data_IF_588918930773
#
_entry.id   IF_588918930773
#
_cell.length_a   1.000
_cell.length_b   1.000
_cell.length_c   1.000
_cell.angle_alpha   90.00
_cell.angle_beta   90.00
_cell.angle_gamma   90.00
#
_symmetry.space_group_name_H-M   'P 1'
#
loop_
_entity.id
_entity.type
_entity.pdbx_description
1 polymer ?
#
# COMPACT_ATOMS: atom_id res chain seq x y z
N UNK A 1 10.74 -9.38 1.58
CA UNK A 1 9.87 -9.00 2.76
C UNK A 1 8.66 -9.55 2.92
N UNK A 2 8.12 -9.41 4.36
CA UNK A 2 7.17 -9.78 4.42
C UNK A 2 5.77 -8.90 3.96
N UNK A 3 4.56 -9.50 3.99
CA UNK A 3 3.33 -8.35 4.01
C UNK A 3 2.56 -9.04 3.18
N UNK A 4 1.38 -8.55 3.31
CA UNK A 4 -0.07 -9.12 2.88
C UNK A 4 -0.76 -8.72 1.97
N UNK A 5 -0.80 -7.06 1.90
CA UNK A 5 -1.31 -6.47 0.53
C UNK A 5 -0.24 -6.83 -0.90
N UNK A 6 -1.20 -6.97 -1.59
CA UNK A 6 -0.52 -6.86 -3.12
C UNK A 6 -1.46 -6.58 -3.58
N UNK A 7 -1.60 -5.23 -5.12
CA UNK A 7 -2.24 -5.08 -6.04
C UNK A 7 -1.44 -5.47 -7.70
N UNK A 8 -1.90 -5.60 -8.48
CA UNK A 8 -1.04 -6.07 -9.91
C UNK A 8 -2.27 -4.98 -10.70
N UNK A 9 -0.81 -4.84 -11.47
CA UNK A 9 -1.48 -3.49 -12.85
C UNK A 9 -2.79 -4.86 -13.53
N UNK A 10 -3.80 -4.18 -13.77
CA UNK A 10 -4.78 -4.78 -14.68
C UNK A 10 -4.24 -5.13 -16.59
N UNK A 11 -3.60 -4.45 -17.02
CA UNK A 11 -2.61 -4.60 -18.34
C UNK A 11 -1.22 -4.62 -18.24
N UNK A 12 -0.29 -4.47 -16.94
CA UNK A 12 0.87 -5.01 -17.47
C UNK A 12 1.45 -5.89 -16.22
N UNK A 13 1.66 -6.93 -16.70
CA UNK A 13 1.94 -8.55 -15.90
C UNK A 13 3.20 -7.38 -14.88
N UNK A 14 4.24 -6.90 -15.54
CA UNK A 14 5.20 -6.58 -14.85
C UNK A 14 5.09 -6.17 -13.62
N UNK A 15 4.33 -5.25 -13.49
CA UNK A 15 4.19 -3.96 -12.49
C UNK A 15 3.08 -5.00 -11.34
N UNK A 16 3.70 -4.31 -10.21
CA UNK A 16 2.21 -4.60 -9.05
C UNK A 16 3.34 -3.93 -7.90
N UNK A 17 2.39 -3.68 -6.62
CA UNK A 17 2.65 -3.26 -5.83
C UNK A 17 2.35 -3.79 -4.62
N UNK A 18 3.26 -3.29 -3.52
CA UNK A 18 3.09 -4.19 -2.15
C UNK A 18 3.09 -3.28 -0.85
N UNK A 19 2.56 -3.77 -0.13
CA UNK A 19 2.69 -2.97 1.91
C UNK A 19 3.49 -3.63 2.26
N UNK A 20 5.00 -3.61 2.71
CA UNK A 20 5.72 -4.82 3.80
C UNK A 20 5.42 -4.20 5.41
N UNK A 21 5.71 -5.58 5.86
CA UNK A 21 5.93 -5.52 7.66
C UNK A 21 6.98 -6.50 7.48
N UNK A 22 6.91 -6.31 9.19
CA UNK A 22 8.30 -6.79 9.18
C UNK A 22 8.37 -8.03 9.37
N UNK A 23 7.40 -9.08 9.98
CA UNK A 23 6.90 -10.63 9.84
C UNK A 23 5.81 -10.57 10.57
N UNK A 24 5.34 -11.90 10.48
CA UNK A 24 4.43 -12.88 10.86
C UNK A 24 3.71 -12.86 12.43
N UNK A 25 4.69 -12.77 13.39
CA UNK A 25 5.28 -12.63 14.53
C UNK A 25 5.23 -10.86 15.32
N UNK A 26 5.52 -10.19 13.96
CA UNK A 26 5.41 -8.27 14.07
C UNK A 26 4.97 -7.86 12.96
N UNK A 27 3.74 -7.39 13.37
CA UNK A 27 2.64 -7.14 12.28
C UNK A 27 2.56 -5.13 11.90
N UNK A 28 3.99 -4.84 11.95
CA UNK A 28 3.93 -3.51 12.32
C UNK A 28 5.28 -2.90 10.99
N UNK A 29 5.26 -1.63 10.15
CA UNK A 29 5.52 -1.47 9.01
C UNK A 29 7.49 -1.87 9.39
N UNK A 30 8.02 -1.71 8.51
CA UNK A 30 9.69 -1.98 8.40
C UNK A 30 10.18 -0.82 8.76
N UNK A 31 11.18 -1.01 9.81
CA UNK A 31 11.78 0.03 10.43
C UNK A 31 10.70 1.17 11.25
N UNK A 32 9.81 0.95 11.41
CA UNK A 32 8.55 1.68 11.76
C UNK A 32 8.19 2.38 10.77
N UNK A 33 8.52 2.55 9.35
CA UNK A 33 8.15 3.46 8.30
C UNK A 33 7.48 2.64 7.43
N UNK A 34 6.23 3.52 7.18
CA UNK A 34 5.21 2.78 6.16
C UNK A 34 6.21 3.11 4.93
N UNK A 35 5.75 2.21 3.69
CA UNK A 35 5.62 2.29 2.83
C UNK A 35 5.32 1.78 1.48
N UNK A 36 4.89 2.47 0.48
CA UNK A 36 4.46 1.51 -0.72
C UNK A 36 5.72 1.31 -1.99
N UNK A 37 5.77 -0.08 -2.06
CA UNK A 37 6.63 -0.78 -2.97
C UNK A 37 6.17 -0.97 -3.88
N UNK A 38 6.90 -0.63 -5.41
CA UNK A 38 6.37 -1.10 -6.58
C UNK A 38 7.51 -2.11 -7.14
N UNK A 39 7.27 -2.48 -8.13
CA UNK A 39 8.30 -3.46 -9.43
C UNK A 39 7.79 -2.65 -10.43
N UNK A 40 8.24 -2.96 -11.65
CA UNK A 40 8.25 -2.46 -13.00
C UNK A 40 8.90 -4.13 -14.07
N UNK A 41 9.66 -4.44 -13.11
CA UNK A 41 10.23 -5.50 -13.76
C UNK A 41 9.78 -7.11 -13.56
N UNK A 42 8.31 -7.47 -12.93
CA UNK A 42 8.27 -8.70 -12.71
C UNK A 42 8.60 -9.51 -11.27
N UNK A 43 9.10 -8.27 -10.41
CA UNK A 43 10.05 -8.53 -9.40
C UNK A 43 11.10 -8.29 -9.08
N UNK A 44 11.83 -8.43 -10.04
CA UNK A 44 13.83 -8.51 -10.09
C UNK A 44 13.72 -7.47 -9.14
N UNK A 45 12.99 -5.83 -8.74
CA UNK A 45 13.87 -4.88 -8.77
C UNK A 45 12.17 -4.14 -7.80
N UNK A 46 12.70 -3.57 -6.94
CA UNK A 46 11.38 -2.77 -6.24
C UNK A 46 11.84 -1.20 -5.62
N UNK A 47 11.28 -0.43 -6.01
CA UNK A 47 11.44 1.34 -5.45
C UNK A 47 10.54 1.10 -4.71
N UNK A 48 11.07 2.28 -3.62
CA UNK A 48 10.18 2.99 -2.43
C UNK A 48 9.13 4.13 -2.70
N UNK A 49 8.30 4.06 -2.42
CA UNK A 49 7.56 4.88 -2.91
C UNK A 49 6.58 5.37 -1.34
N UNK A 50 7.40 6.68 -1.12
CA UNK A 50 6.98 7.02 0.31
C UNK A 50 6.20 8.42 0.46
N UNK A 51 5.91 9.24 -1.10
CA UNK A 51 5.79 11.27 -1.02
C UNK A 51 4.51 10.69 -0.41
N UNK A 52 3.94 11.67 0.96
CA UNK A 52 2.98 12.06 1.23
C UNK A 52 2.45 11.21 2.12
N UNK A 53 3.04 9.82 2.48
CA UNK A 53 3.04 8.76 3.33
C UNK A 53 3.99 9.65 5.00
N UNK A 54 3.50 9.05 6.19
CA UNK A 54 4.22 9.57 7.11
C UNK A 54 5.27 9.36 7.56
N UNK A 55 6.34 10.53 7.82
CA UNK A 55 7.58 10.50 7.95
C UNK A 55 8.12 9.62 9.29
N UNK A 56 7.41 9.62 10.60
CA UNK A 56 7.78 9.35 11.40
C UNK A 56 7.73 7.89 11.72
N UNK A 57 7.75 7.90 12.70
CA UNK A 57 7.11 6.14 13.53
C UNK A 57 5.57 6.11 13.20
N UNK A 58 4.92 4.77 12.05
CA UNK A 58 3.82 4.17 11.99
C UNK A 58 4.21 3.07 12.21
N UNK A 59 2.73 2.71 12.91
CA UNK A 59 2.20 1.35 13.34
C UNK A 59 0.89 0.87 12.66
N UNK A 60 0.95 1.30 11.11
CA UNK A 60 -0.37 0.81 10.90
C UNK A 60 0.14 -0.17 9.89
N UNK A 61 -0.98 -1.13 10.27
CA UNK A 61 -0.56 -2.20 9.14
C UNK A 61 -1.95 -2.59 8.07
N UNK A 62 -1.31 -3.23 6.83
CA UNK A 62 -2.64 -3.08 5.80
C UNK A 62 -3.04 -4.76 5.65
N UNK A 63 -4.61 -5.12 5.55
CA UNK A 63 -4.79 -6.45 5.28
C UNK A 63 -4.51 -6.81 4.14
N UNK A 64 -4.66 -7.88 3.73
CA UNK A 64 -4.53 -8.95 2.25
C UNK A 64 -5.18 -7.94 1.22
N UNK A 65 -6.64 -8.02 1.48
CA UNK A 65 -7.62 -6.99 0.07
C UNK A 65 -7.51 -5.21 1.03
N UNK A 66 -6.24 -4.78 1.67
CA UNK A 66 -6.97 -3.39 2.15
C UNK A 66 -6.09 -2.44 0.97
N UNK A 67 -5.32 -3.25 0.00
CA UNK A 67 -4.88 -2.07 -1.28
C UNK A 67 -5.43 -2.55 -2.33
N UNK A 68 -5.99 -1.72 -2.81
CA UNK A 68 -6.72 -1.63 -4.31
C UNK A 68 -6.16 -1.00 -5.16
N UNK A 69 -6.14 -1.29 -6.62
CA UNK A 69 -5.82 -0.42 -7.71
C UNK A 69 -7.45 -0.65 -9.35
N UNK A 70 -7.41 0.69 -9.49
CA UNK A 70 -8.18 1.25 -10.60
C UNK A 70 -8.31 -0.10 -12.11
N UNK A 71 -9.28 -0.27 -12.49
CA UNK A 71 -9.16 -0.76 -14.07
C UNK A 71 -8.58 0.13 -14.98
N UNK A 72 -8.30 1.47 -14.64
CA UNK A 72 -6.95 2.20 -15.51
C UNK A 72 -5.68 1.77 -15.21
N UNK A 73 -5.49 1.36 -14.21
CA UNK A 73 -3.90 0.82 -13.64
C UNK A 73 -3.20 2.45 -13.15
N UNK A 74 -4.21 3.03 -12.45
CA UNK A 74 -3.31 4.71 -12.65
C UNK A 74 -3.51 4.71 -10.96
N UNK A 75 -4.84 4.68 -10.33
CA UNK A 75 -5.23 4.65 -9.14
C UNK A 75 -4.91 4.26 -8.02
N UNK A 76 -4.18 4.34 -6.82
CA UNK A 76 -4.28 3.11 -6.19
C UNK A 76 -4.91 3.72 -4.67
N UNK A 77 -5.53 2.57 -3.75
CA UNK A 77 -6.27 3.09 -2.38
C UNK A 77 -5.80 2.01 -1.65
N UNK A 78 -5.40 2.32 -0.22
CA UNK A 78 -5.14 1.34 0.87
C UNK A 78 -5.39 2.05 1.82
N UNK A 79 -6.06 0.79 2.68
CA UNK A 79 -6.49 1.52 3.93
C UNK A 79 -6.14 0.16 5.18
N UNK A 80 -5.50 1.29 6.43
CA UNK A 80 -4.78 0.74 7.41
C UNK A 80 -5.98 -0.09 8.38
N UNK A 81 -5.38 -1.38 9.60
CA UNK A 81 -6.18 -1.82 10.85
C UNK A 81 -6.44 -0.17 11.66
N UNK A 82 -5.74 0.66 11.43
CA UNK A 82 -5.61 1.60 12.75
C UNK A 82 -6.86 2.66 11.78
N UNK A 83 -7.57 2.84 10.59
CA UNK A 83 -8.31 3.43 10.33
C UNK A 83 -8.21 4.33 9.40
N UNK A 84 -6.86 4.20 8.90
CA UNK A 84 -6.06 5.62 8.08
C UNK A 84 -6.34 4.99 6.31
N UNK A 85 -7.18 6.28 5.96
CA UNK A 85 -7.34 5.97 4.52
C UNK A 85 -6.36 6.94 3.22
N UNK A 86 -5.28 6.44 2.34
CA UNK A 86 -4.51 6.97 1.43
C UNK A 86 -4.98 6.93 -0.01
N UNK A 87 -4.57 7.42 -0.88
CA UNK A 87 -5.63 7.43 -2.38
C UNK A 87 -3.71 8.24 -2.50
N UNK A 88 -3.69 7.23 -4.15
CA UNK A 88 -2.77 8.03 -5.11
C UNK A 88 -3.57 7.90 -6.45
N UNK A 89 -2.88 8.93 -7.27
CA UNK A 89 -3.66 8.85 -8.96
C UNK A 89 -2.70 8.80 -9.79
N UNK A 90 -1.08 8.35 -9.22
CA UNK A 90 0.16 8.47 -9.94
C UNK A 90 0.53 7.41 -9.81
N UNK A 91 -0.17 6.47 -9.73
CA UNK A 91 0.92 4.91 -9.75
C UNK A 91 1.76 4.54 -8.21
N UNK A 92 1.29 5.41 -7.01
CA UNK A 92 2.18 5.26 -5.64
C UNK A 92 2.57 6.42 -5.66
N UNK A 93 3.64 6.94 -7.01
CA UNK A 93 4.69 8.21 -6.81
C UNK A 93 4.40 8.91 -5.65
N UNK A 94 2.95 9.66 -5.53
CA UNK A 94 2.37 10.49 -4.62
C UNK A 94 1.06 10.00 -3.79
N UNK A 95 1.33 9.96 -2.06
CA UNK A 95 0.13 9.67 -1.61
C UNK A 95 -0.44 10.93 -0.75
N UNK A 96 -2.38 10.88 -0.59
CA UNK A 96 -2.59 11.66 -0.32
C UNK A 96 -3.54 11.01 0.81
N UNK A 97 -3.87 11.34 2.14
CA UNK A 97 -4.52 11.09 3.50
C UNK A 97 -6.04 11.73 2.96
N UNK A 98 -6.70 10.68 3.36
CA UNK A 98 -8.30 10.92 2.65
C UNK A 98 -8.79 10.85 4.24
N UNK A 99 -8.74 10.04 4.97
CA UNK A 99 -9.61 9.76 6.33
C UNK A 99 -8.32 9.03 7.44
N UNK A 100 -8.77 9.41 9.03
CA UNK A 100 -7.66 8.42 9.92
C UNK A 100 -8.81 8.38 10.61
N UNK A 101 -10.26 8.15 10.44
CA UNK A 101 -11.07 7.92 11.43
C UNK A 101 -12.05 6.95 10.80
N UNK A 102 -11.51 5.91 10.33
CA UNK A 102 -12.37 4.45 9.94
C UNK A 102 -12.60 3.84 10.86
N UNK A 103 -13.57 3.14 10.99
CA UNK A 103 -13.30 1.50 11.78
C UNK A 103 -11.89 0.99 11.31
N UNK A 104 -10.81 -0.10 11.60
CA UNK A 104 -10.45 -1.02 11.33
C UNK A 104 -11.12 -1.69 9.53
N UNK A 105 -9.95 -1.65 9.16
CA UNK A 105 -10.35 -1.59 7.36
C UNK A 105 -10.11 -2.85 6.96
N UNK A 106 -10.95 -3.75 6.79
CA UNK A 106 -10.30 -5.00 5.91
C UNK A 106 -10.32 -5.05 4.41
N UNK A 107 -10.95 -4.28 3.61
CA UNK A 107 -10.35 -4.30 2.04
C UNK A 107 -11.08 -2.82 1.92
N UNK A 108 -10.77 -2.53 0.60
CA UNK A 108 -10.63 -1.44 -0.08
C UNK A 108 -11.06 -2.07 -1.68
N UNK A 109 -11.69 -1.50 -2.51
CA UNK A 109 -12.32 -1.82 -3.50
C UNK A 109 -12.85 -0.45 -4.59
N UNK A 110 -12.04 -0.25 -5.62
CA UNK A 110 -13.03 0.93 -6.48
C UNK A 110 -14.36 0.17 -6.96
N UNK A 111 -15.17 1.49 -7.28
CA UNK A 111 -16.77 1.54 -7.82
C UNK A 111 -17.00 0.90 -8.66
#
# INVERSE_FOLDING_TARGET
SFGFAVAVHPQDPQRAWFIPAVKDECRVPVAARLCVTRTGDGGASFEQLRAGLPHGDSFDLVYRHGLAIDPSGRQLAFASTTGNLWFSADEGDRWEHLSGQLPPVAAVCFA
#
